data_IF_111313539835
#
_entry.id   IF_111313539835
#
_cell.length_a   1.000
_cell.length_b   1.000
_cell.length_c   1.000
_cell.angle_alpha   90.00
_cell.angle_beta   90.00
_cell.angle_gamma   90.00
#
_symmetry.space_group_name_H-M   'P 1'
#
loop_
_entity.id
_entity.type
_entity.pdbx_description
1 polymer ?
#
# COMPACT_ATOMS: atom_id res chain seq x y z
N UNK A 1 18.67 -0.82 -21.85
CA UNK A 1 18.89 -0.65 -20.52
C UNK A 1 20.02 -0.77 -20.31
N UNK A 2 21.23 -0.27 -20.12
CA UNK A 2 22.21 -0.69 -19.55
C UNK A 2 22.66 -1.26 -18.30
N UNK A 3 22.44 -2.19 -17.97
CA UNK A 3 22.23 -2.67 -16.64
C UNK A 3 23.79 -2.97 -16.23
N UNK A 4 24.71 -1.60 -16.28
CA UNK A 4 25.86 -1.54 -15.38
C UNK A 4 25.53 -1.78 -14.18
N UNK A 5 24.68 -2.79 -13.65
CA UNK A 5 24.57 -2.84 -12.09
C UNK A 5 26.05 -2.95 -11.43
N UNK A 6 26.65 -1.59 -10.72
CA UNK A 6 27.93 -1.68 -10.13
C UNK A 6 27.57 -1.33 -8.57
N UNK A 7 27.89 -2.85 -8.05
CA UNK A 7 27.72 -3.06 -6.27
C UNK A 7 28.50 -1.98 -5.44
N UNK A 8 29.78 -1.49 -5.84
CA UNK A 8 30.60 -0.49 -5.35
C UNK A 8 29.73 0.97 -5.63
N UNK A 9 29.12 1.73 -6.69
CA UNK A 9 28.66 2.08 -6.40
C UNK A 9 27.25 2.74 -5.91
N UNK A 10 26.95 1.41 -5.06
CA UNK A 10 25.52 1.34 -3.90
C UNK A 10 26.01 1.46 -2.95
N UNK A 11 27.45 0.88 -2.83
CA UNK A 11 27.82 1.26 -1.14
C UNK A 11 28.33 2.70 -0.87
N UNK A 12 29.04 3.06 -1.67
CA UNK A 12 29.29 5.02 -2.22
C UNK A 12 27.95 5.76 -1.95
N UNK A 13 26.91 5.43 -2.15
CA UNK A 13 26.22 6.20 -2.26
C UNK A 13 25.35 6.97 -1.26
N UNK A 14 25.56 5.67 -0.15
CA UNK A 14 25.02 5.66 1.47
C UNK A 14 23.93 5.54 1.48
N UNK A 15 23.23 4.44 0.84
CA UNK A 15 22.04 3.98 0.88
C UNK A 15 21.82 3.17 1.76
N UNK A 16 20.93 3.26 2.28
CA UNK A 16 20.20 2.29 3.72
C UNK A 16 19.95 0.88 3.27
N UNK A 17 19.41 0.73 2.26
CA UNK A 17 19.34 -0.78 1.84
C UNK A 17 20.94 -1.63 1.96
N UNK A 18 21.77 -0.75 1.68
CA UNK A 18 23.32 -1.50 1.20
C UNK A 18 24.33 -0.96 2.11
N UNK A 19 24.05 -0.17 3.08
CA UNK A 19 24.59 0.00 3.98
C UNK A 19 24.59 -0.90 5.87
N UNK A 20 23.19 -0.91 5.46
CA UNK A 20 22.78 -1.79 6.94
C UNK A 20 23.71 -2.98 7.60
N UNK A 21 24.19 -3.67 6.38
CA UNK A 21 24.36 -5.48 7.09
C UNK A 21 25.39 -5.58 5.87
N UNK A 22 26.56 -4.66 5.35
CA UNK A 22 27.41 -4.91 5.03
C UNK A 22 27.92 -5.52 3.63
N UNK A 23 29.19 -5.58 2.75
CA UNK A 23 29.07 -6.14 1.94
C UNK A 23 29.03 -7.37 1.36
N UNK A 24 28.96 -8.32 2.55
CA UNK A 24 28.98 -9.65 2.59
C UNK A 24 27.31 -9.89 1.82
N UNK A 25 26.53 -8.85 2.15
CA UNK A 25 25.26 -9.67 2.34
C UNK A 25 24.31 -8.85 0.97
N UNK A 26 23.53 -9.92 0.55
CA UNK A 26 22.47 -9.39 -1.06
C UNK A 26 21.69 -8.56 -0.18
N UNK A 27 21.22 -7.26 -0.22
CA UNK A 27 20.06 -6.65 0.53
C UNK A 27 18.76 -7.12 -0.06
N UNK A 28 17.90 -8.00 0.49
CA UNK A 28 16.71 -7.63 -0.01
C UNK A 28 15.41 -7.53 0.97
N UNK A 29 15.75 -6.81 2.08
CA UNK A 29 14.95 -6.19 3.31
C UNK A 29 14.34 -5.10 3.14
N UNK A 30 14.37 -3.95 1.94
CA UNK A 30 13.82 -2.76 1.75
C UNK A 30 13.37 -2.97 0.44
N UNK A 31 11.99 -2.49 -0.04
CA UNK A 31 11.53 -2.76 -1.63
C UNK A 31 12.02 -1.44 -2.38
N UNK A 32 13.38 -1.44 -2.42
CA UNK A 32 14.00 -0.43 -2.88
C UNK A 32 14.95 -1.06 -4.23
N UNK A 33 13.94 -0.57 -5.58
CA UNK A 33 14.99 -1.50 -7.23
C UNK A 33 16.22 -1.27 -6.85
N UNK A 34 17.08 -1.90 -7.89
CA UNK A 34 18.54 -1.10 -8.23
C UNK A 34 19.30 -0.99 -8.99
N UNK A 35 17.88 -0.63 -9.96
CA UNK A 35 18.67 -0.19 -10.72
C UNK A 35 18.29 1.80 -11.28
N UNK A 36 19.21 2.17 -12.02
CA UNK A 36 18.48 3.67 -12.05
C UNK A 36 17.14 4.21 -12.37
N UNK A 37 17.12 5.39 -12.21
CA UNK A 37 15.50 6.03 -12.20
C UNK A 37 15.06 6.11 -13.87
N UNK A 38 14.11 6.16 -14.48
CA UNK A 38 14.13 6.43 -15.82
C UNK A 38 14.36 7.51 -16.76
N UNK A 39 14.80 7.75 -17.54
CA UNK A 39 16.03 9.27 -17.93
C UNK A 39 14.50 10.30 -17.70
N UNK A 40 13.54 9.93 -18.22
CA UNK A 40 12.50 11.30 -18.19
C UNK A 40 12.50 11.53 -16.94
N UNK A 41 11.95 10.72 -16.11
CA UNK A 41 12.33 11.16 -14.69
C UNK A 41 13.68 12.46 -14.03
N UNK A 42 14.61 11.50 -14.39
CA UNK A 42 16.04 12.23 -13.83
C UNK A 42 15.95 13.47 -14.91
N UNK A 43 15.81 13.40 -15.92
CA UNK A 43 15.88 15.14 -16.87
C UNK A 43 14.71 15.81 -15.92
N UNK A 44 13.68 15.58 -15.43
CA UNK A 44 12.15 16.37 -14.67
C UNK A 44 13.08 16.90 -13.95
N UNK A 45 13.92 15.70 -12.93
CA UNK A 45 13.87 16.69 -11.32
C UNK A 45 15.67 17.24 -11.91
N UNK A 46 16.41 16.98 -12.87
CA UNK A 46 17.62 17.83 -13.25
C UNK A 46 17.01 19.53 -13.57
N UNK A 47 15.87 19.78 -14.70
CA UNK A 47 15.44 20.45 -14.81
C UNK A 47 14.78 21.41 -14.13
N UNK A 48 14.25 21.12 -12.96
CA UNK A 48 13.49 21.51 -11.13
C UNK A 48 15.07 22.21 -10.44
N UNK A 49 16.39 21.51 -10.43
CA UNK A 49 17.41 21.44 -9.70
C UNK A 49 17.87 22.58 -10.11
N UNK A 50 18.37 22.89 -11.89
CA UNK A 50 18.72 23.66 -12.64
C UNK A 50 17.98 25.31 -12.57
N UNK A 51 16.66 25.16 -12.41
CA UNK A 51 15.95 26.34 -11.85
C UNK A 51 15.82 26.95 -11.09
N UNK A 52 16.49 26.38 -9.85
CA UNK A 52 16.66 26.81 -8.40
C UNK A 52 14.89 27.26 -7.59
N UNK A 53 14.11 27.33 -8.19
CA UNK A 53 12.84 27.32 -7.61
C UNK A 53 12.20 26.26 -7.09
N UNK A 54 12.27 26.35 -5.91
CA UNK A 54 12.26 25.32 -5.17
C UNK A 54 10.35 25.49 -4.39
N UNK A 55 9.30 26.64 -5.02
CA UNK A 55 8.17 26.99 -4.44
C UNK A 55 7.27 26.62 -4.57
N UNK A 56 6.34 26.86 -4.19
CA UNK A 56 4.52 26.03 -4.12
C UNK A 56 4.45 25.68 -5.34
N UNK A 57 3.46 24.33 -5.92
CA UNK A 57 3.30 24.01 -7.55
C UNK A 57 2.12 23.87 -6.85
N UNK A 58 1.17 24.21 -8.12
CA UNK A 58 -0.27 23.87 -8.44
C UNK A 58 -0.50 22.60 -9.42
N UNK A 59 0.44 21.97 -9.02
CA UNK A 59 0.50 20.21 -10.41
C UNK A 59 -0.83 19.16 -9.46
N UNK A 60 -1.13 19.29 -8.67
CA UNK A 60 -2.06 18.56 -7.78
C UNK A 60 -3.18 17.68 -8.85
N UNK A 61 -3.70 18.52 -9.81
CA UNK A 61 -4.50 17.96 -10.90
C UNK A 61 -3.70 17.68 -12.31
N UNK A 62 -2.26 17.70 -12.70
CA UNK A 62 -1.57 17.12 -12.96
C UNK A 62 -1.47 15.52 -13.24
N UNK A 63 -1.45 15.15 -11.65
CA UNK A 63 -0.57 14.26 -10.71
C UNK A 63 -2.20 12.90 -10.77
N UNK A 64 -3.25 13.65 -10.64
CA UNK A 64 -4.29 13.32 -10.28
C UNK A 64 -4.69 12.61 -11.77
N UNK A 65 -4.65 13.50 -13.04
CA UNK A 65 -4.69 13.16 -14.37
C UNK A 65 -4.09 12.00 -14.55
N UNK A 66 -2.66 11.83 -14.17
CA UNK A 66 -1.57 11.01 -14.39
C UNK A 66 -1.79 9.42 -13.66
N UNK A 67 -2.13 10.04 -12.50
CA UNK A 67 -2.37 8.96 -12.18
C UNK A 67 -3.85 7.84 -12.54
N UNK A 68 -4.93 8.93 -12.55
CA UNK A 68 -6.15 8.44 -13.37
C UNK A 68 -5.82 7.33 -14.62
N UNK A 69 -4.78 8.58 -15.49
CA UNK A 69 -4.62 7.55 -16.73
C UNK A 69 -3.66 5.93 -16.58
N UNK A 70 -3.06 6.56 -15.23
CA UNK A 70 -2.46 4.68 -15.59
C UNK A 70 -3.67 3.91 -14.39
N UNK A 71 -4.23 3.85 -13.62
CA UNK A 71 -5.14 3.49 -12.88
C UNK A 71 -5.85 2.69 -14.31
N UNK A 72 -6.21 3.16 -15.26
CA UNK A 72 -7.01 3.08 -16.75
C UNK A 72 -6.10 2.05 -17.38
N UNK A 73 -5.26 2.83 -17.46
CA UNK A 73 -3.97 1.84 -18.72
C UNK A 73 -3.78 0.40 -17.66
N UNK A 74 -3.18 0.59 -16.82
CA UNK A 74 -2.26 -1.14 -15.71
C UNK A 74 -3.75 -1.97 -15.59
N UNK A 75 -4.80 -1.33 -14.91
CA UNK A 75 -5.27 -2.30 -13.79
C UNK A 75 -7.25 -1.86 -14.30
N UNK A 76 -7.79 -1.15 -15.55
CA UNK A 76 -8.36 -0.81 -16.00
C UNK A 76 -9.55 0.02 -14.93
N UNK A 77 -8.87 0.45 -13.89
CA UNK A 77 -9.63 1.58 -13.09
C UNK A 77 -10.07 2.80 -13.27
N UNK A 78 -11.18 3.32 -13.71
CA UNK A 78 -11.69 4.46 -13.94
C UNK A 78 -11.92 5.49 -12.60
N UNK A 79 -10.97 6.10 -12.11
CA UNK A 79 -11.19 7.23 -11.41
C UNK A 79 -11.27 8.38 -11.50
N UNK A 80 -12.13 9.44 -10.54
CA UNK A 80 -12.16 11.09 -11.20
C UNK A 80 -11.09 11.73 -10.35
N UNK A 81 -10.33 12.44 -11.53
CA UNK A 81 -8.98 12.33 -10.75
C UNK A 81 -8.88 13.78 -9.94
N UNK A 82 -9.93 14.40 -9.59
CA UNK A 82 -10.12 15.30 -8.72
C UNK A 82 -10.45 15.00 -7.54
N UNK A 83 -10.32 13.75 -7.08
CA UNK A 83 -10.72 12.96 -5.95
C UNK A 83 -8.80 12.23 -5.52
N UNK A 84 -8.09 12.56 -6.44
CA UNK A 84 -6.34 12.24 -6.58
C UNK A 84 -5.82 13.01 -5.19
N UNK A 85 -5.65 12.62 -3.85
CA UNK A 85 -4.55 13.51 -3.07
C UNK A 85 -3.49 13.15 -2.93
N UNK A 86 -2.63 13.87 -3.21
CA UNK A 86 -0.95 13.33 -3.03
C UNK A 86 -0.66 13.64 -1.73
N UNK A 87 0.38 12.45 -0.92
CA UNK A 87 1.28 12.36 0.10
C UNK A 87 2.46 11.66 -0.01
N UNK A 88 2.66 12.38 1.03
CA UNK A 88 4.63 12.42 0.56
C UNK A 88 5.10 10.74 0.40
N UNK A 89 3.71 9.50 1.01
CA UNK A 89 4.16 8.80 1.66
C UNK A 89 2.70 7.64 1.60
N UNK A 90 2.83 6.26 1.04
CA UNK A 90 1.25 5.49 1.40
C UNK A 90 0.81 5.90 3.04
N UNK A 91 1.93 5.20 4.24
CA UNK A 91 1.78 5.82 5.24
C UNK A 91 1.79 7.07 5.98
N UNK A 92 1.93 7.90 5.27
CA UNK A 92 1.02 9.35 6.14
C UNK A 92 -0.30 9.13 5.16
N UNK A 93 -0.65 8.85 4.40
CA UNK A 93 -2.06 8.85 3.79
C UNK A 93 -3.01 7.87 4.46
N UNK A 94 -2.55 6.54 5.02
CA UNK A 94 -2.95 5.78 5.83
C UNK A 94 -3.49 6.46 6.75
N UNK A 95 -2.46 7.60 7.86
CA UNK A 95 -2.66 7.79 9.33
C UNK A 95 -3.45 8.66 9.18
N UNK A 96 -3.06 9.56 8.21
CA UNK A 96 -4.31 10.65 7.83
C UNK A 96 -5.86 10.18 7.90
N UNK A 97 -6.14 9.53 6.99
CA UNK A 97 -7.63 8.78 6.85
C UNK A 97 -7.48 7.93 8.50
N UNK A 98 -6.59 7.38 8.98
CA UNK A 98 -6.98 6.69 10.42
C UNK A 98 -7.53 7.89 11.42
N UNK A 99 -6.59 9.05 11.30
CA UNK A 99 -7.09 10.67 11.82
C UNK A 99 -8.64 10.91 11.61
N UNK A 100 -8.89 10.68 10.23
CA UNK A 100 -10.44 11.40 9.86
C UNK A 100 -11.04 10.42 10.13
N UNK A 101 -11.46 9.14 10.29
CA UNK A 101 -12.19 8.22 10.20
C UNK A 101 -12.04 7.63 11.60
N UNK A 102 -11.71 7.57 12.07
CA UNK A 102 -12.14 7.16 13.75
C UNK A 102 -11.34 7.93 15.18
N UNK A 103 -12.29 7.56 16.11
CA UNK A 103 -12.09 7.96 17.14
C UNK A 103 -10.86 7.42 18.38
N UNK A 104 -10.02 8.35 19.59
CA UNK A 104 -9.36 7.44 20.39
C UNK A 104 -9.88 6.60 20.60
N UNK A 105 -9.55 5.55 20.71
CA UNK A 105 -10.04 3.81 21.25
C UNK A 105 -10.45 2.94 20.55
N UNK A 106 -11.12 3.72 19.03
CA UNK A 106 -11.59 2.82 18.10
C UNK A 106 -10.54 1.63 17.88
N UNK A 107 -11.30 1.08 17.29
CA UNK A 107 -10.30 -0.40 17.13
C UNK A 107 -9.51 -0.23 15.18
N UNK A 108 -8.77 -0.49 15.09
CA UNK A 108 -8.26 -0.23 13.87
C UNK A 108 -7.70 -2.26 13.35
N UNK A 109 -8.67 -3.03 12.44
CA UNK A 109 -8.19 -3.94 11.99
C UNK A 109 -7.40 -4.09 11.11
N UNK A 110 -6.16 -5.34 11.21
CA UNK A 110 -5.45 -5.49 9.86
C UNK A 110 -5.13 -7.04 9.97
N UNK A 111 -4.28 -7.18 9.14
CA UNK A 111 -4.12 -8.99 8.62
C UNK A 111 -2.62 -9.13 9.77
N UNK A 112 -1.82 -10.16 10.05
CA UNK A 112 -0.80 -10.87 10.54
C UNK A 112 -0.57 -11.99 10.08
N UNK A 113 0.50 -12.21 9.68
CA UNK A 113 1.67 -11.13 10.02
C UNK A 113 1.68 -10.01 8.87
N UNK A 114 2.29 -9.16 9.06
CA UNK A 114 1.75 -7.36 8.15
C UNK A 114 3.34 -7.25 8.47
N UNK A 115 2.98 -6.07 7.63
CA UNK A 115 4.12 -4.84 7.06
C UNK A 115 3.89 -4.00 8.82
N UNK A 116 5.93 -3.87 9.34
CA UNK A 116 5.64 -3.29 10.39
C UNK A 116 4.77 -2.53 10.99
N UNK A 117 4.93 -1.28 9.98
CA UNK A 117 4.00 -0.18 10.22
C UNK A 117 2.65 0.32 10.59
N UNK A 118 2.21 -1.15 9.79
CA UNK A 118 0.88 -1.46 10.34
C UNK A 118 0.14 -1.83 11.38
N UNK A 119 1.24 -2.30 12.68
CA UNK A 119 1.64 -2.81 13.81
C UNK A 119 1.07 -0.96 14.75
N UNK A 120 1.74 -0.24 14.64
CA UNK A 120 2.58 0.72 15.42
C UNK A 120 1.83 1.97 14.84
N UNK A 121 0.74 1.70 13.44
CA UNK A 121 0.01 2.98 12.88
C UNK A 121 -0.81 3.31 14.42
N UNK A 122 -1.76 2.44 14.63
CA UNK A 122 -2.80 2.22 15.49
C UNK A 122 -2.51 3.08 17.00
N UNK A 123 -1.10 2.67 17.70
CA UNK A 123 -0.65 2.98 18.81
C UNK A 123 -0.91 4.75 19.14
N UNK A 124 0.05 4.91 17.63
CA UNK A 124 0.98 5.96 17.77
C UNK A 124 -0.56 6.98 16.96
N UNK A 125 -1.37 6.81 16.83
CA UNK A 125 -2.97 7.21 16.40
C UNK A 125 -3.67 7.31 18.07
N UNK A 126 -3.37 6.76 18.96
CA UNK A 126 -4.24 6.15 19.86
C UNK A 126 -5.35 5.41 19.93
N UNK A 127 -5.41 4.58 18.58
CA UNK A 127 -6.27 3.88 18.42
C UNK A 127 -6.13 1.93 19.00
N UNK A 128 -6.95 1.25 18.97
CA UNK A 128 -6.71 -0.44 19.25
C UNK A 128 -6.29 -0.86 18.20
N UNK A 129 -5.10 -2.02 18.49
CA UNK A 129 -4.56 -2.55 17.49
C UNK A 129 -5.58 -3.90 17.60
N UNK A 130 -6.11 -4.28 16.39
CA UNK A 130 -7.04 -5.65 16.36
C UNK A 130 -6.48 -6.71 14.84
N UNK A 131 -6.09 -7.78 15.31
CA UNK A 131 -5.32 -8.34 14.35
C UNK A 131 -6.92 -9.49 13.66
N UNK A 132 -6.44 -9.68 12.28
CA UNK A 132 -7.25 -10.73 11.86
C UNK A 132 -5.88 -11.54 11.34
N UNK A 133 -5.53 -12.71 12.10
CA UNK A 133 -4.48 -13.75 11.95
C UNK A 133 -5.08 -14.49 10.07
N UNK A 134 -3.92 -14.34 9.07
CA UNK A 134 -3.95 -15.36 8.33
C UNK A 134 -3.57 -16.40 8.70
N UNK A 135 -4.12 -17.68 7.80
CA UNK A 135 -3.95 -19.16 7.82
C UNK A 135 -2.65 -19.78 6.83
N UNK A 136 -1.34 -20.26 7.60
CA UNK A 136 -0.49 -20.79 6.94
C UNK A 136 -0.92 -22.29 6.83
N UNK A 137 -0.68 -23.10 5.89
CA UNK A 137 -1.05 -24.84 5.75
C UNK A 137 -0.14 -24.61 4.45
N UNK A 138 0.24 -25.96 4.17
CA UNK A 138 0.98 -26.95 3.38
C UNK A 138 0.57 -26.10 1.41
N UNK A 139 -0.44 -25.36 1.85
CA UNK A 139 -0.77 -24.69 0.31
C UNK A 139 -0.35 -23.42 0.41
N UNK A 140 0.04 -22.51 1.56
CA UNK A 140 0.83 -21.80 2.12
C UNK A 140 -0.34 -20.80 2.13
N UNK A 141 -0.30 -19.28 2.35
CA UNK A 141 -0.94 -18.35 3.26
C UNK A 141 -2.20 -18.64 2.61
N UNK A 142 -3.17 -18.39 3.14
CA UNK A 142 -4.53 -17.54 3.35
C UNK A 142 -5.43 -17.12 4.11
N UNK A 143 -6.64 -16.05 3.70
CA UNK A 143 -7.24 -15.43 4.43
C UNK A 143 -8.23 -16.31 4.75
N UNK A 144 -8.42 -15.61 6.07
CA UNK A 144 -9.70 -16.65 7.10
C UNK A 144 -10.70 -15.69 7.08
N UNK A 145 -11.89 -15.92 6.15
CA UNK A 145 -13.12 -15.20 6.51
C UNK A 145 -13.88 -15.11 7.23
N UNK A 146 -14.01 -16.49 7.72
CA UNK A 146 -15.00 -16.99 8.99
C UNK A 146 -14.04 -16.22 10.28
N UNK A 147 -12.92 -16.18 10.47
CA UNK A 147 -11.93 -15.02 11.89
C UNK A 147 -12.44 -13.49 11.36
N UNK A 148 -12.89 -13.45 9.71
CA UNK A 148 -12.69 -11.96 10.28
C UNK A 148 -14.30 -11.41 10.20
N UNK A 149 -15.41 -12.09 10.52
CA UNK A 149 -16.77 -12.41 10.57
C UNK A 149 -17.23 -12.34 12.14
N UNK A 150 -16.31 -13.08 12.63
CA UNK A 150 -16.15 -13.38 14.02
C UNK A 150 -15.70 -12.47 15.00
N UNK A 151 -14.63 -11.78 14.60
CA UNK A 151 -13.96 -10.51 15.01
C UNK A 151 -14.80 -9.52 14.97
N UNK A 152 -15.24 -9.41 13.72
CA UNK A 152 -16.07 -7.99 13.79
C UNK A 152 -17.63 -8.06 14.69
N UNK A 153 -18.22 -9.60 14.78
CA UNK A 153 -19.36 -9.28 15.56
C UNK A 153 -18.73 -9.47 17.21
N UNK A 154 -17.76 -10.02 17.68
CA UNK A 154 -17.57 -9.70 18.82
C UNK A 154 -17.09 -8.43 19.08
N UNK A 155 -16.62 -7.60 18.59
CA UNK A 155 -15.66 -6.14 18.92
C UNK A 155 -16.37 -4.59 18.28
N UNK A 156 -17.70 -4.48 17.70
CA UNK A 156 -18.30 -3.57 16.87
C UNK A 156 -17.65 -1.82 17.83
N UNK A 157 -16.44 -2.18 18.10
CA UNK A 157 -15.91 -0.70 18.38
C UNK A 157 -15.03 -1.27 17.30
N UNK A 158 -14.43 -1.72 16.24
CA UNK A 158 -13.68 -1.72 15.20
C UNK A 158 -14.16 -0.64 13.84
N UNK A 159 -13.68 0.25 13.91
CA UNK A 159 -14.16 1.71 12.47
C UNK A 159 -13.37 1.16 11.20
N UNK A 160 -12.07 0.60 11.38
CA UNK A 160 -11.08 0.56 10.10
C UNK A 160 -10.61 -0.66 9.97
N UNK A 161 -10.69 -1.33 8.88
CA UNK A 161 -10.05 -2.36 8.11
C UNK A 161 -8.44 -1.78 7.19
N UNK A 162 -7.32 -1.73 7.81
CA UNK A 162 -6.20 -2.00 6.76
C UNK A 162 -5.87 -3.18 5.86
N UNK A 163 -6.23 -3.48 4.42
CA UNK A 163 -5.75 -4.53 3.90
C UNK A 163 -4.68 -3.92 3.14
N UNK A 164 -3.84 -4.78 3.16
CA UNK A 164 -3.06 -4.97 1.81
C UNK A 164 -3.10 -5.95 0.49
N UNK A 165 -2.78 -5.48 -0.31
CA UNK A 165 -3.27 -6.24 -1.40
C UNK A 165 -2.33 -5.85 -3.11
N UNK A 166 -1.31 -6.32 -2.91
CA UNK A 166 -0.63 -7.34 -2.64
C UNK A 166 0.28 -7.83 -1.22
N UNK A 167 -0.38 -8.75 -0.57
CA UNK A 167 -0.20 -8.89 0.98
C UNK A 167 2.08 -8.51 1.09
N UNK A 168 2.18 -7.85 2.18
CA UNK A 168 3.34 -8.05 2.51
C UNK A 168 3.08 -8.33 4.16
N UNK A 169 3.74 -9.50 4.35
CA UNK A 169 4.50 -9.94 3.53
C UNK A 169 4.95 -11.73 2.75
N UNK A 170 3.65 -11.72 2.81
CA UNK A 170 2.92 -13.12 2.34
C UNK A 170 3.43 -13.25 1.09
N UNK A 171 2.60 -12.42 -0.09
CA UNK A 171 2.83 -12.18 -1.52
C UNK A 171 1.70 -12.28 -2.28
N UNK A 172 0.48 -12.95 -0.79
CA UNK A 172 -0.79 -13.03 -1.29
C UNK A 172 -1.40 -12.01 -2.22
N UNK A 173 -2.24 -12.48 -3.24
CA UNK A 173 -3.01 -11.80 -3.90
C UNK A 173 -4.77 -11.67 -4.26
N UNK A 174 -5.32 -10.91 -3.39
CA UNK A 174 -6.68 -11.55 -3.43
C UNK A 174 -7.38 -11.96 -4.45
N UNK A 175 -8.69 -12.85 -4.79
CA UNK A 175 -8.99 -13.10 -6.02
C UNK A 175 -10.65 -12.41 -5.85
N UNK A 176 -11.18 -11.71 -6.62
CA UNK A 176 -12.27 -11.68 -6.74
C UNK A 176 -13.69 -11.82 -5.48
N UNK A 177 -13.83 -13.03 -5.19
CA UNK A 177 -14.83 -13.17 -4.71
C UNK A 177 -14.53 -12.94 -3.32
N UNK A 178 -13.00 -13.00 -2.54
CA UNK A 178 -12.75 -12.75 -1.47
C UNK A 178 -12.76 -11.06 -1.40
N UNK A 179 -12.32 -10.48 -2.21
CA UNK A 179 -12.77 -9.33 -2.24
C UNK A 179 -14.22 -8.48 -2.09
N UNK A 180 -14.65 -9.02 -2.69
CA UNK A 180 -16.48 -9.31 -2.48
C UNK A 180 -16.83 -9.55 -1.39
N UNK A 181 -15.89 -10.36 -0.62
CA UNK A 181 -16.64 -10.95 0.59
C UNK A 181 -16.37 -9.78 2.04
N UNK A 182 -15.07 -9.47 1.75
CA UNK A 182 -14.53 -8.25 2.89
C UNK A 182 -15.24 -6.93 2.53
N UNK A 183 -15.96 -6.62 1.00
CA UNK A 183 -16.46 -5.33 1.08
C UNK A 183 -17.86 -6.01 1.20
N UNK A 184 -18.68 -6.87 1.46
CA UNK A 184 -19.91 -6.94 2.11
C UNK A 184 -19.86 -7.09 3.63
N UNK A 185 -18.68 -7.45 3.90
CA UNK A 185 -18.22 -7.46 5.86
C UNK A 185 -17.96 -5.88 6.06
N UNK A 186 -17.55 -5.21 5.06
CA UNK A 186 -17.17 -3.92 5.63
C UNK A 186 -18.33 -3.29 5.59
N UNK A 187 -18.78 -3.38 4.58
CA UNK A 187 -20.80 -2.89 4.83
C UNK A 187 -21.45 -2.83 5.45
N UNK A 188 -21.77 -4.54 6.16
CA UNK A 188 -22.64 -4.86 7.42
C UNK A 188 -22.20 -4.19 8.19
N UNK A 189 -20.76 -4.01 8.63
CA UNK A 189 -20.13 -3.91 9.84
C UNK A 189 -19.90 -2.41 9.82
N UNK A 190 -20.02 -1.27 8.96
CA UNK A 190 -20.22 -0.48 8.92
C UNK A 190 -18.69 0.16 8.81
N UNK A 191 -17.51 -0.42 8.37
CA UNK A 191 -16.16 -0.31 8.43
C UNK A 191 -15.65 0.35 7.18
N UNK A 192 -14.70 1.41 7.52
CA UNK A 192 -14.24 2.30 6.58
C UNK A 192 -12.63 1.24 5.94
N UNK A 193 -12.81 0.62 4.88
CA UNK A 193 -12.22 0.01 4.25
C UNK A 193 -10.72 1.12 3.63
N UNK A 194 -9.85 0.69 4.38
CA UNK A 194 -8.14 1.27 3.73
C UNK A 194 -7.33 0.64 2.97
N UNK A 195 -7.29 0.22 1.46
CA UNK A 195 -6.70 -0.84 0.99
C UNK A 195 -4.86 0.44 0.62
N UNK A 196 -4.20 -0.86 1.04
CA UNK A 196 -2.82 -0.44 0.50
C UNK A 196 -2.30 -0.98 -0.55
N UNK A 197 -2.47 -0.70 -1.71
CA UNK A 197 -2.05 -1.20 -3.23
C UNK A 197 -0.71 -0.85 -4.11
N UNK A 198 -0.22 -0.57 -2.78
CA UNK A 198 1.18 0.20 -3.45
C UNK A 198 2.03 -1.12 -3.93
N UNK A 199 1.75 -2.44 -3.69
CA UNK A 199 2.35 -3.38 -5.01
C UNK A 199 1.89 -3.72 -5.96
N UNK A 200 0.76 -3.25 -6.40
CA UNK A 200 -0.28 -3.89 -7.39
C UNK A 200 0.63 -3.90 -8.78
N UNK A 201 1.87 -3.24 -9.06
CA UNK A 201 2.38 -3.59 -10.43
C UNK A 201 3.09 -4.65 -9.97
N UNK A 202 3.70 -5.28 -8.72
CA UNK A 202 4.16 -6.24 -8.58
C UNK A 202 3.69 -7.77 -8.55
N UNK A 203 3.18 -8.06 -9.97
CA UNK A 203 2.04 -9.49 -9.73
C UNK A 203 2.92 -10.66 -10.71
N UNK A 204 3.06 -11.39 -10.28
CA UNK A 204 3.43 -12.47 -10.85
C UNK A 204 2.55 -12.65 -12.44
N UNK A 205 2.59 -14.00 -13.38
CA UNK A 205 1.60 -14.43 -14.39
C UNK A 205 1.22 -14.97 -13.90
N UNK A 206 0.94 -15.68 -13.10
CA UNK A 206 -0.60 -16.41 -12.23
C UNK A 206 -1.23 -15.70 -11.63
N UNK A 207 -1.16 -14.82 -11.43
CA UNK A 207 -2.42 -13.87 -10.48
C UNK A 207 -2.59 -12.24 -11.13
N UNK A 208 -3.52 -11.90 -11.08
CA UNK A 208 -4.25 -10.71 -11.48
C UNK A 208 -4.78 -9.60 -10.85
N UNK A 209 -3.86 -8.63 -10.33
CA UNK A 209 -4.47 -7.59 -9.39
C UNK A 209 -5.93 -7.00 -9.41
N UNK A 210 -6.76 -7.14 -8.85
CA UNK A 210 -8.34 -6.26 -8.71
C UNK A 210 -8.11 -5.31 -7.58
N UNK A 211 -8.23 -3.89 -8.34
CA UNK A 211 -8.05 -2.88 -7.62
C UNK A 211 -9.33 -2.74 -6.71
N UNK A 212 -9.23 -2.58 -5.44
CA UNK A 212 -10.76 -2.59 -4.74
C UNK A 212 -11.54 -1.52 -4.89
N UNK A 213 -11.46 -0.41 -5.56
CA UNK A 213 -12.41 0.34 -6.03
C UNK A 213 -12.88 0.17 -7.07
N UNK A 214 -12.69 -1.27 -7.68
CA UNK A 214 -13.09 -1.43 -9.06
C UNK A 214 -14.37 -2.42 -8.43
N UNK A 215 -14.32 -3.14 -7.45
CA UNK A 215 -15.59 -3.99 -6.83
C UNK A 215 -16.70 -3.32 -6.70
N UNK A 216 -17.62 -3.66 -6.47
CA UNK A 216 -19.40 -3.13 -6.40
C UNK A 216 -19.54 -3.06 -5.26
N UNK A 217 -19.91 -2.16 -4.51
CA UNK A 217 -20.42 -1.34 -3.17
C UNK A 217 -19.08 -0.84 -2.51
N UNK A 218 -17.73 -0.85 -3.00
CA UNK A 218 -16.52 -0.77 -2.77
C UNK A 218 -16.42 1.19 -2.00
N UNK A 219 -16.88 1.93 -2.83
CA UNK A 219 -17.42 3.41 -3.22
C UNK A 219 -18.75 3.56 -2.25
N UNK A 220 -19.28 3.20 -1.17
CA UNK A 220 -20.62 3.01 -0.52
C UNK A 220 -20.37 3.21 0.84
#
# INVERSE_FOLDING_TARGET
MDSNFDLKSKYEAGLRKWDKYGPEFIPAWIAEHDFGSPPAVYERISRVLSSGSFGYHDEDAKLGNSFAFWADSRHSLKINPELVIPTVTVLQGLAACVEAFSSIGDGILYNTPSYPPFLDLPSHAKRRSVEWPLIKSEAGWQYDMDSLEKILKNDPGIQILILCNPHNPTGLVLKKHELDQIINLCREYNLILLSDEIHSDFIYKESTHIPTLSIEGADS
#
